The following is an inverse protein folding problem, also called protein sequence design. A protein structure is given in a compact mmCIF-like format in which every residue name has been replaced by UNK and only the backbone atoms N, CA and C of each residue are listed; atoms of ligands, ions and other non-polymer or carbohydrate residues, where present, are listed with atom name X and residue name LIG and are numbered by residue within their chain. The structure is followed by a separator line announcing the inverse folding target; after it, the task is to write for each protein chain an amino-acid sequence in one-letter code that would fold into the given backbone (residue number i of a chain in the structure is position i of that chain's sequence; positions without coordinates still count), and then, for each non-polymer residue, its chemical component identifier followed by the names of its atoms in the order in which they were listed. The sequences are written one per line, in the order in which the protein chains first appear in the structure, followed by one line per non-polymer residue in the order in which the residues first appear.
data_IF_054069507993
#
_entry.id   IF_054069507993
#
_cell.length_a   1.000
_cell.length_b   1.000
_cell.length_c   1.000
_cell.angle_alpha   90.00
_cell.angle_beta   90.00
_cell.angle_gamma   90.00
#
_symmetry.space_group_name_H-M   'P 1'
#
loop_
_entity.id
_entity.type
_entity.pdbx_description
1 polymer ?
#
# COMPACT_ATOMS: atom_id res chain seq x y z
N UNK A 1 -5.71 -32.75 -1.91
CA UNK A 1 -5.40 -32.24 -0.44
C UNK A 1 -3.98 -32.44 -0.25
N UNK A 2 -3.22 -33.74 -0.38
CA UNK A 2 -2.01 -33.83 0.11
C UNK A 2 -0.79 -32.56 -0.86
N UNK A 3 -1.20 -32.30 -2.00
CA UNK A 3 -0.70 -31.49 -2.66
C UNK A 3 -0.46 -29.87 -1.94
N UNK A 4 -1.77 -29.40 -1.27
CA UNK A 4 -1.93 -28.23 -0.67
C UNK A 4 -0.96 -28.05 0.82
N UNK A 5 -0.60 -29.22 1.25
CA UNK A 5 -0.13 -29.67 2.71
C UNK A 5 1.62 -29.42 2.07
N UNK A 6 1.91 -29.58 1.07
CA UNK A 6 3.21 -30.00 0.69
C UNK A 6 3.83 -28.54 0.31
N UNK A 7 2.68 -27.90 -0.86
CA UNK A 7 2.99 -26.18 -0.83
C UNK A 7 2.74 -25.01 0.40
N UNK A 8 1.70 -25.66 1.56
CA UNK A 8 2.15 -24.89 2.68
C UNK A 8 3.13 -25.46 3.75
N UNK A 9 4.05 -26.59 3.02
CA UNK A 9 5.47 -26.78 4.17
C UNK A 9 6.55 -26.15 3.28
N UNK A 10 6.26 -26.10 2.27
CA UNK A 10 7.50 -24.58 1.61
C UNK A 10 6.85 -23.45 1.65
N UNK A 11 6.45 -22.86 2.03
CA UNK A 11 5.83 -21.50 2.29
C UNK A 11 5.70 -21.08 4.60
N UNK A 12 6.39 -22.16 5.04
CA UNK A 12 6.42 -21.91 6.28
C UNK A 12 8.10 -22.41 6.91
N UNK A 13 9.06 -20.93 6.92
CA UNK A 13 10.21 -21.50 7.00
C UNK A 13 11.03 -22.28 7.49
N UNK A 14 9.45 -22.58 8.76
CA UNK A 14 10.44 -23.57 10.14
C UNK A 14 10.48 -25.33 9.40
N UNK A 15 9.41 -25.38 8.17
CA UNK A 15 8.90 -26.54 7.82
C UNK A 15 10.13 -26.49 6.61
N UNK A 16 10.26 -25.76 5.82
CA UNK A 16 11.41 -25.57 4.64
C UNK A 16 12.64 -25.86 4.81
N UNK A 17 12.81 -25.27 5.84
CA UNK A 17 14.42 -25.33 6.54
C UNK A 17 14.84 -27.15 6.83
N UNK A 18 13.67 -27.58 7.07
CA UNK A 18 14.02 -29.28 7.34
C UNK A 18 14.79 -29.89 6.58
N UNK A 19 15.78 -30.62 6.27
CA UNK A 19 16.45 -32.17 5.43
C UNK A 19 15.16 -32.88 4.91
N UNK A 20 14.41 -33.26 5.73
CA UNK A 20 13.11 -34.27 5.49
C UNK A 20 11.94 -33.50 5.90
N UNK A 21 10.95 -33.87 5.03
CA UNK A 21 9.65 -33.01 5.33
C UNK A 21 9.06 -33.94 6.78
N UNK A 22 8.60 -32.94 7.38
CA UNK A 22 7.64 -33.65 8.82
C UNK A 22 6.91 -34.06 8.17
N UNK A 23 5.65 -34.62 9.03
CA UNK A 23 4.30 -35.86 8.93
C UNK A 23 3.29 -34.28 8.90
N UNK A 24 2.23 -34.76 8.18
CA UNK A 24 1.30 -33.41 7.92
C UNK A 24 1.01 -33.04 9.50
N UNK A 25 0.68 -33.53 10.22
CA UNK A 25 0.20 -32.40 11.28
C UNK A 25 0.99 -31.70 11.91
N UNK A 26 2.03 -32.07 12.11
CA UNK A 26 3.08 -31.31 12.31
C UNK A 26 3.52 -30.14 11.35
N UNK A 27 3.39 -30.31 10.08
CA UNK A 27 3.42 -29.26 8.96
C UNK A 27 2.04 -28.16 9.90
N UNK A 28 0.99 -28.87 9.62
CA UNK A 28 0.06 -27.93 10.10
C UNK A 28 0.39 -27.19 11.66
N UNK A 29 0.58 -27.95 12.76
CA UNK A 29 1.18 -26.69 13.98
C UNK A 29 2.38 -25.97 13.75
N UNK A 30 2.94 -26.01 12.96
CA UNK A 30 4.08 -24.87 12.44
C UNK A 30 3.62 -23.78 11.76
N UNK A 31 2.52 -24.06 10.69
CA UNK A 31 1.94 -23.22 9.83
C UNK A 31 0.89 -22.31 10.80
N UNK A 32 0.47 -23.06 11.50
CA UNK A 32 -0.42 -22.34 12.67
C UNK A 32 0.57 -21.82 13.82
N UNK A 33 1.43 -21.57 13.70
CA UNK A 33 2.44 -21.06 14.58
C UNK A 33 3.17 -19.85 13.98
N UNK A 34 3.33 -20.20 13.16
CA UNK A 34 3.83 -19.04 12.17
C UNK A 34 2.78 -18.03 11.72
N UNK A 35 1.04 -18.40 11.48
CA UNK A 35 0.50 -17.85 10.99
C UNK A 35 0.19 -16.62 12.38
N UNK A 36 0.32 -17.28 13.66
CA UNK A 36 0.28 -16.87 14.86
C UNK A 36 1.04 -15.45 15.13
N UNK A 37 2.46 -15.80 14.47
CA UNK A 37 3.47 -14.28 14.75
C UNK A 37 3.13 -13.86 13.64
N UNK A 38 2.90 -13.63 12.43
CA UNK A 38 2.53 -12.98 11.31
C UNK A 38 1.60 -11.75 12.12
N UNK A 39 0.21 -12.55 12.75
CA UNK A 39 -0.81 -11.44 12.70
C UNK A 39 -0.76 -10.50 13.60
N UNK A 40 0.73 -11.04 14.82
CA UNK A 40 0.50 -9.86 16.31
C UNK A 40 -0.54 -10.19 16.83
N UNK A 41 -0.42 -10.02 18.17
CA UNK A 41 -1.30 -9.70 19.03
C UNK A 41 -2.41 -8.37 18.76
N UNK A 42 -2.20 -7.99 17.71
CA UNK A 42 -2.60 -6.89 17.55
C UNK A 42 -4.16 -6.87 16.52
N UNK A 43 -5.44 -6.10 17.23
CA UNK A 43 -6.81 -5.56 16.56
C UNK A 43 -7.06 -5.80 14.91
N UNK A 44 -7.82 -7.03 14.72
CA UNK A 44 -8.71 -6.38 13.56
C UNK A 44 -9.40 -5.11 13.98
N UNK A 45 -9.13 -4.14 14.07
CA UNK A 45 -9.62 -2.91 13.84
C UNK A 45 -10.29 -2.71 12.64
N UNK A 46 -11.31 -3.10 12.46
CA UNK A 46 -12.11 -2.79 10.88
C UNK A 46 -12.34 -0.99 10.58
N UNK A 47 -10.82 -0.41 10.52
CA UNK A 47 -10.99 0.96 10.15
C UNK A 47 -10.95 0.90 8.53
N UNK A 48 -12.04 0.87 7.77
CA UNK A 48 -11.89 1.38 6.41
C UNK A 48 -12.95 0.06 5.85
N UNK A 49 -13.79 0.00 5.02
CA UNK A 49 -14.31 -0.95 4.69
C UNK A 49 -13.04 -0.91 2.79
N UNK A 50 -12.44 -0.53 2.78
CA UNK A 50 -11.47 -0.23 1.52
C UNK A 50 -10.58 -0.69 1.94
N UNK A 51 -10.23 -1.43 2.49
CA UNK A 51 -8.82 -2.18 2.68
C UNK A 51 -8.76 -4.03 3.03
N UNK A 52 -8.57 -5.02 2.35
CA UNK A 52 -8.78 -6.18 2.57
C UNK A 52 -8.23 -6.75 3.17
N UNK A 53 -8.11 -7.63 4.34
CA UNK A 53 -7.39 -8.03 5.27
C UNK A 53 -6.38 -8.65 5.44
N UNK A 54 -6.15 -9.06 4.28
CA UNK A 54 -4.60 -9.69 3.59
C UNK A 54 -3.90 -9.19 3.37
N UNK A 55 -3.73 -7.70 3.00
CA UNK A 55 -2.68 -6.92 2.95
C UNK A 55 -2.59 -5.72 3.98
N UNK A 56 -1.06 -5.62 4.21
CA UNK A 56 -0.76 -4.52 5.12
C UNK A 56 -1.19 -3.21 4.21
N UNK A 57 -1.25 -1.96 5.06
CA UNK A 57 -0.79 -0.82 3.90
C UNK A 57 0.07 -0.31 3.11
N UNK A 58 1.23 -1.03 3.61
CA UNK A 58 2.03 -1.15 2.54
C UNK A 58 2.14 -1.71 1.47
N UNK A 59 1.99 -3.18 1.93
CA UNK A 59 1.44 -3.80 0.05
C UNK A 59 0.51 -3.59 -0.30
N UNK A 60 -0.72 -2.97 0.24
CA UNK A 60 -1.55 -2.68 -0.61
C UNK A 60 -1.09 -0.96 -1.44
N UNK A 61 -0.31 -0.13 -0.90
CA UNK A 61 0.14 0.89 -1.44
C UNK A 61 1.34 0.47 -2.38
N UNK A 62 2.12 -0.32 -2.06
CA UNK A 62 2.98 -1.05 -3.33
C UNK A 62 2.17 -2.02 -4.62
N UNK A 63 1.14 -2.37 -4.50
CA UNK A 63 0.56 -3.34 -5.22
C UNK A 63 -0.17 -2.09 -6.13
N UNK A 64 -0.65 -0.91 -5.41
CA UNK A 64 -1.68 -0.08 -6.38
C UNK A 64 -0.72 0.69 -7.23
N UNK A 65 0.35 1.08 -6.87
CA UNK A 65 1.22 1.84 -7.52
C UNK A 65 1.88 1.17 -8.52
N UNK A 66 2.25 -0.08 -8.18
CA UNK A 66 2.96 -0.61 -9.26
C UNK A 66 1.66 -1.24 -10.33
N UNK A 67 1.00 -1.53 -10.12
CA UNK A 67 -0.27 -2.05 -11.21
C UNK A 67 -0.68 -0.77 -11.82
N UNK A 68 -0.40 0.47 -11.50
CA UNK A 68 -1.22 1.87 -12.15
C UNK A 68 0.06 2.55 -12.60
N UNK A 69 1.33 1.96 -12.62
CA UNK A 69 2.86 3.54 -12.57
C UNK A 69 2.54 4.63 -11.77
N UNK A 70 1.38 4.42 -10.76
CA UNK A 70 1.23 5.73 -9.99
C UNK A 70 1.87 6.18 -8.65
N UNK A 71 1.63 7.10 -8.15
CA UNK A 71 1.90 7.71 -6.62
C UNK A 71 0.96 8.36 -5.91
N UNK A 72 0.72 8.09 -5.09
CA UNK A 72 -0.29 8.85 -4.25
C UNK A 72 0.33 10.11 -3.68
N UNK A 73 -0.58 10.99 -4.09
CA UNK A 73 -0.31 12.34 -3.37
C UNK A 73 -1.58 13.24 -2.52
N UNK A 74 -1.68 14.36 -1.91
CA UNK A 74 -2.44 14.90 -1.07
C UNK A 74 -2.08 16.86 -1.11
N UNK A 75 -3.00 16.96 -1.59
CA UNK A 75 -2.75 18.67 -1.59
C UNK A 75 -4.31 19.30 -1.08
N UNK A 76 -3.74 20.39 -0.34
CA UNK A 76 -4.67 21.33 0.14
C UNK A 76 -5.35 21.70 -0.83
N UNK A 77 -6.84 21.43 -0.66
CA UNK A 77 -7.64 22.08 -1.77
C UNK A 77 -7.46 23.75 -2.34
N UNK A 78 -7.40 24.15 -1.12
CA UNK A 78 -7.59 25.91 -0.47
C UNK A 78 -6.37 26.54 -1.78
N UNK A 79 -5.10 26.12 -1.12
CA UNK A 79 -3.82 26.39 -1.50
C UNK A 79 -3.40 25.48 -2.73
N UNK A 80 -3.32 24.14 -2.92
CA UNK A 80 -2.95 23.49 -3.69
C UNK A 80 -1.56 23.32 -3.03
N UNK A 81 -1.27 23.46 -2.00
CA UNK A 81 -0.07 22.85 -1.22
C UNK A 81 0.00 21.72 -1.26
N UNK A 82 0.95 20.97 -1.62
CA UNK A 82 1.64 19.48 -1.62
C UNK A 82 1.82 18.75 -0.30
N UNK A 83 0.91 18.40 0.76
CA UNK A 83 0.39 17.76 2.45
C UNK A 83 1.73 16.46 2.45
N UNK A 84 0.88 15.73 1.19
CA UNK A 84 1.91 14.32 1.88
C UNK A 84 2.15 14.11 -0.22
N UNK A 85 3.19 13.43 -0.20
CA UNK A 85 3.43 12.68 -1.68
C UNK A 85 3.96 11.18 -1.08
N UNK A 86 4.35 9.99 -2.07
CA UNK A 86 4.38 9.15 -1.62
C UNK A 86 5.78 8.90 -2.13
N UNK A 87 6.82 8.20 -1.48
CA UNK A 87 8.55 7.66 -2.16
C UNK A 87 8.00 7.29 -3.98
N UNK A 88 7.01 6.62 -3.96
CA UNK A 88 6.80 5.81 -5.53
C UNK A 88 7.01 7.48 -7.02
N UNK A 89 7.00 8.68 -5.74
CA UNK A 89 7.06 9.57 -7.02
C UNK A 89 8.62 9.54 -8.06
N UNK A 90 9.31 9.38 -7.15
CA UNK A 90 11.15 9.46 -7.64
C UNK A 90 10.48 7.82 -8.86
N UNK A 91 10.34 6.90 -8.58
CA UNK A 91 10.07 5.88 -10.23
C UNK A 91 9.55 6.48 -10.99
N UNK A 92 8.22 7.36 -10.73
CA UNK A 92 7.22 7.65 -11.93
C UNK A 92 7.29 8.53 -12.52
N UNK A 93 8.14 9.42 -11.82
CA UNK A 93 8.24 11.37 -12.20
C UNK A 93 9.60 11.49 -12.21
N UNK A 94 10.31 10.89 -12.15
CA UNK A 94 12.33 11.16 -11.96
C UNK A 94 12.07 12.35 -10.73
N UNK A 95 11.14 12.36 -10.07
CA UNK A 95 11.52 13.69 -9.20
C UNK A 95 11.65 13.23 -7.56
N UNK A 96 12.10 13.54 -6.86
CA UNK A 96 13.05 13.62 -5.08
C UNK A 96 11.44 14.30 -4.39
N UNK A 97 10.99 13.14 -3.78
CA UNK A 97 9.59 13.36 -2.87
C UNK A 97 9.99 14.90 -1.53
N UNK A 98 11.18 15.12 -1.94
CA UNK A 98 11.47 16.82 -1.21
C UNK A 98 11.51 17.79 -1.70
N UNK A 99 11.25 17.77 -3.29
CA UNK A 99 10.90 18.72 -4.08
C UNK A 99 9.29 19.01 -4.86
N UNK A 100 8.64 18.14 -4.23
CA UNK A 100 7.21 17.78 -3.97
C UNK A 100 6.61 18.45 -2.93
N UNK A 101 7.48 17.92 -1.48
CA UNK A 101 6.70 18.49 -0.24
C UNK A 101 6.95 20.04 0.10
N UNK A 102 5.57 20.39 0.35
CA UNK A 102 5.42 21.74 0.54
C UNK A 102 5.61 22.91 -0.54
N UNK A 103 5.90 21.99 -1.39
CA UNK A 103 5.37 22.67 -2.99
C UNK A 103 4.36 22.94 -3.17
N UNK A 104 3.68 23.91 -4.35
CA UNK A 104 2.40 23.91 -4.76
C UNK A 104 2.29 23.05 -6.34
N UNK A 105 1.09 22.52 -6.52
CA UNK A 105 0.42 21.48 -7.13
C UNK A 105 0.88 22.10 -8.38
N UNK A 106 0.26 23.38 -8.62
CA UNK A 106 -0.01 24.24 -9.73
C UNK A 106 1.61 24.55 -10.67
N UNK A 107 2.66 24.27 -9.77
CA UNK A 107 4.22 24.60 -9.81
C UNK A 107 4.68 23.44 -10.72
N UNK A 108 3.67 22.41 -10.34
CA UNK A 108 4.25 20.73 -11.02
C UNK A 108 3.45 19.98 -12.01
N UNK A 109 2.36 21.41 -12.78
CA UNK A 109 1.45 20.86 -13.79
C UNK A 109 1.85 21.86 -14.77
N UNK A 110 1.44 21.64 -16.51
CA UNK A 110 1.89 22.55 -17.18
C UNK A 110 0.66 23.77 -17.34
N UNK A 111 1.25 25.02 -17.52
CA UNK A 111 0.69 25.90 -17.50
C UNK A 111 -0.95 26.24 -17.96
N UNK A 112 -0.89 25.85 -18.98
CA UNK A 112 -2.17 25.15 -20.01
C UNK A 112 -3.20 24.44 -19.13
N UNK A 113 -2.82 23.83 -17.97
CA UNK A 113 -3.75 22.79 -16.99
C UNK A 113 -4.12 23.27 -15.96
N UNK A 114 -2.82 24.29 -15.37
CA UNK A 114 -3.13 25.37 -14.15
C UNK A 114 -4.72 25.38 -13.41
N UNK A 115 -5.47 26.10 -14.85
CA UNK A 115 -7.05 26.93 -14.54
C UNK A 115 -7.84 25.16 -14.49
N UNK A 116 -7.43 24.10 -15.39
CA UNK A 116 -8.39 23.01 -15.37
C UNK A 116 -8.32 22.29 -13.81
N UNK A 117 -7.11 22.79 -13.07
CA UNK A 117 -6.98 21.86 -12.21
C UNK A 117 -7.39 22.75 -10.62
N UNK A 118 -7.13 24.22 -11.07
CA UNK A 118 -8.13 24.82 -10.30
C UNK A 118 -9.48 24.94 -10.07
N UNK A 119 -10.30 24.33 -10.97
CA UNK A 119 -11.79 23.92 -11.11
C UNK A 119 -11.69 22.74 -10.40
N UNK A 120 -10.54 21.77 -10.48
CA UNK A 120 -11.34 20.46 -10.09
C UNK A 120 -10.83 20.56 -8.56
N UNK A 121 -9.83 21.49 -8.31
CA UNK A 121 -9.71 22.08 -6.19
C UNK A 121 -10.73 22.72 -5.79
N UNK A 122 -11.39 23.58 -6.43
CA UNK A 122 -12.57 24.08 -6.17
C UNK A 122 -13.41 23.36 -5.41
N UNK A 123 -13.87 23.01 -4.46
CA UNK A 123 -15.05 22.43 -3.81
C UNK A 123 -16.00 23.44 -3.65
N UNK A 124 -17.09 23.21 -5.14
CA UNK A 124 -18.09 23.53 -5.28
C UNK A 124 -19.25 23.50 -4.30
N UNK A 125 -19.01 23.38 -2.68
CA UNK A 125 -19.68 23.33 -1.41
C UNK A 125 -19.01 24.62 -0.52
N UNK A 126 -19.50 26.11 -1.35
CA UNK A 126 -19.78 27.55 -0.21
C UNK A 126 -21.00 28.07 -0.93
N UNK A 127 -21.91 26.85 -0.76
CA UNK A 127 -23.25 27.77 -1.56
C UNK A 127 -24.39 26.43 -0.62
N UNK A 128 -24.51 26.96 1.04
CA UNK A 128 -25.50 26.95 1.27
C UNK A 128 -25.65 27.22 2.96
#
# INVERSE_FOLDING_TARGET
MTQYITELSDMVPTCSALARKPDKLTILRMAVSHMKSMRGTGNTSTDGAYKPSFLTEQELKHLILEAADGFLFVVAAETGRVIYVSDSVTPVLNHPQSEWLGSTLYEQVHPDDVDKLREQLSTSENSM
#
